data_IF_323570326403
#
_entry.id   IF_323570326403
#
_cell.length_a   1.000
_cell.length_b   1.000
_cell.length_c   1.000
_cell.angle_alpha   90.00
_cell.angle_beta   90.00
_cell.angle_gamma   90.00
#
_symmetry.space_group_name_H-M   'P 1'
#
loop_
_entity.id
_entity.type
_entity.pdbx_description
1 polymer ?
#
# COMPACT_ATOMS: atom_id res chain seq x y z
N UNK A 1 8.19 -5.27 -4.40
CA UNK A 1 7.83 -4.89 -3.23
C UNK A 1 9.22 -5.57 -2.99
N UNK A 2 10.67 -5.36 -2.01
CA UNK A 2 11.65 -6.36 -1.54
C UNK A 2 11.69 -6.02 -0.01
N UNK A 3 11.64 -7.46 0.56
CA UNK A 3 12.36 -7.19 2.47
C UNK A 3 13.57 -7.75 2.39
N UNK A 4 13.57 -6.56 3.26
CA UNK A 4 15.42 -6.75 3.52
C UNK A 4 15.31 -7.29 5.30
N UNK A 5 16.36 -7.72 5.89
CA UNK A 5 16.66 -7.80 7.38
C UNK A 5 17.44 -6.97 7.68
N UNK A 6 17.10 -6.15 8.43
CA UNK A 6 17.92 -5.17 8.93
C UNK A 6 18.60 -5.34 10.51
N UNK A 7 19.99 -5.56 10.21
CA UNK A 7 21.04 -5.66 10.71
C UNK A 7 20.93 -4.73 12.40
N UNK A 8 21.76 -5.45 13.36
CA UNK A 8 21.44 -4.24 14.18
C UNK A 8 22.99 -3.13 14.21
N UNK A 9 23.69 -3.39 13.35
CA UNK A 9 24.60 -2.33 12.69
C UNK A 9 23.85 -1.37 12.07
N UNK A 10 22.97 -1.58 11.57
CA UNK A 10 21.81 -0.84 10.12
C UNK A 10 22.13 -1.79 8.43
N UNK A 11 22.67 -2.20 9.05
CA UNK A 11 23.25 -3.04 7.30
C UNK A 11 21.82 -4.09 7.26
N UNK A 12 22.01 -4.20 5.79
CA UNK A 12 21.09 -4.76 4.73
C UNK A 12 21.53 -5.94 4.18
N UNK A 13 20.39 -7.30 4.86
CA UNK A 13 20.73 -8.15 4.19
C UNK A 13 19.51 -8.72 3.30
N UNK A 14 19.58 -9.85 2.55
CA UNK A 14 17.98 -10.07 1.97
C UNK A 14 18.27 -9.79 0.52
N UNK A 15 16.65 -9.00 0.17
CA UNK A 15 16.01 -8.72 -1.06
C UNK A 15 15.89 -9.59 -1.54
N UNK A 16 15.30 -10.48 -1.32
CA UNK A 16 14.14 -11.09 -2.16
C UNK A 16 12.68 -10.41 -2.86
N UNK A 17 12.23 -10.83 -3.74
CA UNK A 17 11.04 -10.13 -3.86
C UNK A 17 10.25 -10.98 -3.16
N UNK A 18 9.63 -9.75 -2.33
CA UNK A 18 8.19 -10.27 -1.69
C UNK A 18 7.39 -10.50 -2.35
N UNK A 19 6.44 -8.83 -3.19
CA UNK A 19 5.33 -9.57 -3.95
C UNK A 19 6.07 -8.23 -4.84
N UNK A 20 4.82 -8.63 -6.37
CA UNK A 20 4.82 -7.08 -7.06
C UNK A 20 3.60 -7.24 -7.82
N UNK A 21 3.96 -5.34 -8.01
CA UNK A 21 2.52 -4.86 -8.27
C UNK A 21 2.54 -5.01 -10.15
N UNK A 22 1.18 -5.74 -10.23
CA UNK A 22 1.43 -6.18 -12.00
C UNK A 22 0.32 -5.83 -12.43
N UNK A 23 -0.09 -5.33 -13.82
CA UNK A 23 -1.25 -5.02 -14.56
C UNK A 23 -0.85 -4.34 -15.39
N UNK A 24 -1.55 -4.29 -16.73
CA UNK A 24 -1.20 -3.32 -18.02
C UNK A 24 -2.05 -1.52 -17.91
N UNK A 25 -2.34 -1.86 -16.97
CA UNK A 25 -3.55 -0.44 -16.46
C UNK A 25 -2.06 0.56 -16.19
N UNK A 26 -2.25 2.22 -16.64
CA UNK A 26 -1.69 3.37 -16.11
C UNK A 26 -0.84 3.02 -14.93
N UNK A 27 0.13 4.40 -13.96
CA UNK A 27 0.57 4.33 -12.34
C UNK A 27 1.61 3.13 -12.54
N UNK A 28 2.52 3.89 -11.39
CA UNK A 28 3.31 2.77 -10.82
C UNK A 28 3.85 2.77 -9.11
N UNK A 29 4.41 2.05 -8.83
CA UNK A 29 4.51 2.17 -7.63
C UNK A 29 5.22 3.27 -6.79
N UNK A 30 4.91 3.57 -5.86
CA UNK A 30 4.73 4.80 -4.73
C UNK A 30 5.01 4.65 -3.43
N UNK A 31 3.74 4.75 -3.14
CA UNK A 31 3.18 5.26 -1.43
C UNK A 31 2.78 3.34 -1.20
N UNK A 32 3.44 3.51 -0.03
CA UNK A 32 2.84 2.18 0.60
C UNK A 32 2.53 2.27 2.21
N UNK A 33 1.52 1.67 2.60
CA UNK A 33 1.03 1.27 4.05
C UNK A 33 0.74 0.02 4.28
N UNK A 34 0.41 0.14 6.11
CA UNK A 34 0.02 -1.34 6.60
C UNK A 34 -1.17 -1.21 7.60
N UNK A 35 -2.19 -1.98 7.01
CA UNK A 35 -3.30 -1.78 8.22
C UNK A 35 -2.65 -2.59 9.21
N UNK A 36 -4.25 -2.83 10.36
CA UNK A 36 -4.17 -3.05 11.30
C UNK A 36 -4.11 -4.79 11.27
N UNK A 37 -4.55 -5.69 10.71
CA UNK A 37 -4.09 -6.98 10.08
C UNK A 37 -3.01 -7.53 9.56
N UNK A 38 -1.99 -6.08 9.30
CA UNK A 38 -0.72 -6.49 8.43
C UNK A 38 -0.71 -7.13 7.26
N UNK A 39 -2.07 -6.52 6.54
CA UNK A 39 -2.11 -6.26 4.72
C UNK A 39 -1.04 -5.44 4.53
N UNK A 40 -0.43 -5.09 3.34
CA UNK A 40 0.51 -4.02 2.87
C UNK A 40 -0.51 -3.53 1.45
N UNK A 41 -0.73 -2.46 1.80
CA UNK A 41 -1.00 -1.51 0.81
C UNK A 41 -0.06 -0.66 -0.14
N UNK A 42 0.11 -0.94 -1.33
CA UNK A 42 0.80 -0.11 -2.42
C UNK A 42 0.29 0.48 -3.61
N UNK A 43 0.87 1.74 -3.76
CA UNK A 43 0.41 1.65 -5.03
C UNK A 43 1.28 1.50 -6.44
N UNK A 44 0.22 1.32 -7.33
CA UNK A 44 0.65 0.02 -8.82
C UNK A 44 -0.65 0.38 -10.15
N UNK A 45 0.09 -0.35 -11.09
CA UNK A 45 -1.11 -0.32 -12.48
C UNK A 45 -2.41 -0.13 -11.93
N UNK A 46 -3.19 0.63 -12.23
CA UNK A 46 -4.74 0.09 -11.80
C UNK A 46 -5.43 1.11 -10.84
N UNK A 47 -4.34 1.29 -9.67
CA UNK A 47 -4.50 1.65 -7.96
C UNK A 47 -3.59 1.31 -6.89
N UNK A 48 -4.28 0.76 -5.59
CA UNK A 48 -3.97 0.61 -4.86
C UNK A 48 -3.81 -0.91 -4.47
N UNK A 49 -2.94 -1.66 -4.70
CA UNK A 49 -2.55 -3.19 -4.63
C UNK A 49 -2.68 -3.58 -3.20
N UNK A 50 -3.27 -4.25 -2.47
CA UNK A 50 -3.52 -5.02 -1.41
C UNK A 50 -2.82 -6.32 -1.36
N UNK A 51 -1.53 -6.41 -0.74
CA UNK A 51 -1.23 -7.75 -0.23
C UNK A 51 -1.81 -8.26 1.44
N UNK A 52 -1.58 -9.59 1.47
CA UNK A 52 -1.80 -9.88 2.64
C UNK A 52 -0.26 -10.04 3.44
N UNK A 53 0.00 -10.46 4.97
CA UNK A 53 1.00 -10.76 5.19
C UNK A 53 1.96 -11.86 4.89
N UNK A 54 1.70 -12.94 3.79
CA UNK A 54 2.53 -13.37 3.22
C UNK A 54 3.12 -13.01 2.03
N UNK A 55 2.44 -12.43 1.47
CA UNK A 55 2.55 -11.30 -0.07
C UNK A 55 1.49 -11.95 -1.14
N UNK A 56 0.43 -12.30 -0.84
CA UNK A 56 -0.51 -13.26 -1.38
C UNK A 56 -1.21 -11.93 -1.73
N UNK A 57 -1.59 -11.17 -3.30
CA UNK A 57 -2.59 -9.96 -3.59
C UNK A 57 -3.85 -10.37 -3.22
N UNK A 58 -4.63 -9.75 -2.57
CA UNK A 58 -5.96 -9.99 -1.98
C UNK A 58 -6.53 -9.24 -3.04
N UNK A 59 -6.36 -7.85 -3.71
CA UNK A 59 -6.69 -7.86 -5.11
C UNK A 59 -6.20 -5.68 -5.28
N UNK A 60 -6.73 -5.47 -6.19
CA UNK A 60 -6.62 -4.21 -6.31
C UNK A 60 -7.91 -3.41 -5.94
N UNK A 61 -7.48 -1.90 -5.66
CA UNK A 61 -8.90 -0.29 -5.31
C UNK A 61 -8.48 0.13 -6.29
N UNK A 62 -9.43 0.15 -7.44
CA UNK A 62 -9.06 0.80 -8.63
C UNK A 62 -9.16 2.27 -8.04
N UNK A 63 -8.21 3.25 -8.47
CA UNK A 63 -8.12 4.56 -8.90
C UNK A 63 -8.64 5.48 -10.66
N UNK A 64 -9.39 5.94 -9.95
CA UNK A 64 -9.87 7.06 -11.64
C UNK A 64 -8.48 7.36 -12.20
N UNK A 65 -7.35 7.62 -11.41
CA UNK A 65 -6.08 8.55 -11.91
C UNK A 65 -5.06 8.08 -11.21
N UNK A 66 -3.86 8.01 -11.72
CA UNK A 66 -2.33 7.57 -10.81
C UNK A 66 -2.59 8.23 -10.14
N UNK A 67 -2.12 7.30 -8.84
CA UNK A 67 -2.12 8.13 -7.40
C UNK A 67 -0.77 7.28 -6.76
N UNK A 68 0.12 8.32 -6.21
CA UNK A 68 1.51 8.53 -5.98
C UNK A 68 1.37 8.21 -4.17
N UNK A 69 0.15 9.10 -3.64
CA UNK A 69 0.18 8.26 -2.38
C UNK A 69 -0.69 8.35 -1.77
N UNK A 70 -1.12 7.86 -0.66
CA UNK A 70 -2.84 7.85 0.64
C UNK A 70 -1.82 6.98 1.81
N UNK A 71 -3.25 7.56 2.50
CA UNK A 71 -3.13 7.44 3.92
C UNK A 71 -4.76 6.50 4.63
N UNK A 72 -4.33 5.79 5.79
CA UNK A 72 -5.45 5.65 6.72
C UNK A 72 -5.74 7.22 7.63
N UNK A 73 -6.91 7.26 7.59
CA UNK A 73 -7.79 8.43 8.50
C UNK A 73 -8.93 8.52 9.39
N UNK A 74 -9.48 9.34 9.73
CA UNK A 74 -10.63 9.62 10.35
C UNK A 74 -10.09 8.78 11.88
N UNK A 75 -10.80 9.44 12.69
CA UNK A 75 -10.90 8.41 14.34
C UNK A 75 -10.55 7.28 14.66
N UNK A 76 -11.37 6.01 13.67
CA UNK A 76 -11.01 4.28 13.42
C UNK A 76 -10.05 4.67 12.21
N UNK A 77 -9.73 5.17 11.64
CA UNK A 77 -8.48 5.02 10.56
C UNK A 77 -9.22 4.01 9.42
N UNK A 78 -10.60 4.00 9.36
CA UNK A 78 -11.35 3.36 8.02
C UNK A 78 -11.84 4.34 6.91
N UNK A 79 -10.79 5.73 6.84
CA UNK A 79 -10.56 6.25 5.80
C UNK A 79 -9.47 5.97 4.84
N UNK A 80 -9.62 5.86 3.71
CA UNK A 80 -8.31 5.76 2.98
C UNK A 80 -8.53 7.01 2.25
N UNK A 81 -7.73 8.08 2.54
CA UNK A 81 -7.56 9.14 1.65
C UNK A 81 -6.36 9.26 0.93
N UNK A 82 -6.54 9.39 -0.97
CA UNK A 82 -5.95 9.11 -1.73
C UNK A 82 -5.24 10.44 -2.26
N UNK A 83 -4.19 10.90 -2.95
CA UNK A 83 -3.60 11.73 -3.69
C UNK A 83 -3.50 11.27 -4.72
N UNK A 84 -4.67 11.40 -5.94
CA UNK A 84 -4.05 11.12 -7.53
C UNK A 84 -3.99 12.06 -8.03
N UNK A 85 -2.93 12.25 -8.78
CA UNK A 85 -2.92 13.13 -9.99
C UNK A 85 -3.33 14.64 -9.77
N UNK A 86 -4.71 15.25 -9.63
CA UNK A 86 -5.52 16.45 -9.99
C UNK A 86 -6.21 16.08 -8.54
N UNK A 87 -6.36 15.14 -8.21
CA UNK A 87 -7.87 14.93 -7.49
C UNK A 87 -6.92 14.08 -6.06
N UNK A 88 -8.42 14.33 -5.07
CA UNK A 88 -7.79 13.80 -3.47
C UNK A 88 -9.35 13.06 -3.72
N UNK A 89 -9.30 12.05 -3.12
CA UNK A 89 -10.49 10.59 -2.86
C UNK A 89 -10.24 10.10 -1.68
N UNK A 90 -11.88 9.92 -1.09
CA UNK A 90 -11.80 9.42 0.38
C UNK A 90 -12.68 7.97 -0.11
N UNK A 91 -12.54 7.05 0.36
CA UNK A 91 -13.26 5.84 0.68
C UNK A 91 -13.20 5.12 1.79
N UNK A 92 -14.32 3.99 1.99
CA UNK A 92 -14.26 3.80 3.44
C UNK A 92 -13.50 2.13 3.20
N UNK A 93 -12.42 1.51 4.23
CA UNK A 93 -12.10 0.61 3.79
C UNK A 93 -12.62 -0.35 5.54
N UNK A 94 -13.12 -1.83 5.06
CA UNK A 94 -13.47 -2.60 6.26
C UNK A 94 -12.22 -3.07 7.43
N UNK A 95 -10.79 -2.70 7.54
CA UNK A 95 -9.58 -3.14 8.06
C UNK A 95 -9.35 -1.54 8.81
N UNK A 96 -9.23 -1.42 9.43
CA UNK A 96 -8.43 0.06 10.10
C UNK A 96 -6.99 -0.33 10.09
N UNK A 97 -6.64 1.38 9.43
CA UNK A 97 -5.34 1.21 9.34
C UNK A 97 -4.34 0.81 10.10
N UNK A 98 -3.05 0.40 10.27
CA UNK A 98 -2.28 0.04 11.65
C UNK A 98 -2.13 1.80 12.47
N UNK A 99 -2.52 1.61 13.82
CA UNK A 99 -2.48 3.11 14.58
C UNK A 99 -0.81 3.08 14.85
N UNK A 100 -0.58 4.28 14.09
CA UNK A 100 0.63 4.35 14.72
C UNK A 100 1.11 5.17 15.23
N UNK A 101 1.61 5.46 16.75
CA UNK A 101 1.82 6.45 18.03
C UNK A 101 0.82 7.07 18.64
#
# INVERSE_FOLDING_TARGET
IRVFGVEANGDLNGGAVWAATEGTEPGSTDGMKIDSRGNLYCTGPGGIHVFDASGELLGVIATPEDCANFTFGDEDLRSLYIAASTSLYRLRVRVPGLRLF
#
